data_IF_898655841799
#
_entry.id   IF_898655841799
#
_cell.length_a   1.000
_cell.length_b   1.000
_cell.length_c   1.000
_cell.angle_alpha   90.00
_cell.angle_beta   90.00
_cell.angle_gamma   90.00
#
_symmetry.space_group_name_H-M   'P 1'
#
loop_
_entity.id
_entity.type
_entity.pdbx_description
1 polymer ?
#
# COMPACT_ATOMS: atom_id res chain seq x y z
N UNK A 1 28.23 44.18 34.27
CA UNK A 1 27.87 42.73 34.68
C UNK A 1 26.60 42.83 33.33
N UNK A 2 26.43 43.68 32.35
CA UNK A 2 25.21 43.37 31.35
C UNK A 2 25.74 42.15 29.98
N UNK A 3 27.01 42.37 29.97
CA UNK A 3 27.10 41.70 28.77
C UNK A 3 27.38 39.87 28.09
N UNK A 4 27.61 39.30 29.84
CA UNK A 4 27.52 37.95 29.79
C UNK A 4 26.20 37.28 29.87
N UNK A 5 25.18 37.89 30.36
CA UNK A 5 23.98 37.31 30.11
C UNK A 5 23.55 37.52 28.91
N UNK A 6 23.58 38.53 27.53
CA UNK A 6 23.29 38.77 26.32
C UNK A 6 24.01 37.41 25.65
N UNK A 7 25.02 37.30 25.73
CA UNK A 7 25.90 36.18 25.11
C UNK A 7 25.49 34.69 25.70
N UNK A 8 25.33 34.32 26.91
CA UNK A 8 24.38 33.27 27.21
C UNK A 8 23.23 32.89 26.70
N UNK A 9 22.61 34.07 26.20
CA UNK A 9 21.08 34.01 25.14
C UNK A 9 21.64 34.04 24.06
N UNK A 10 22.18 34.06 23.36
CA UNK A 10 23.08 34.52 22.14
C UNK A 10 23.06 32.95 22.24
N UNK A 11 23.94 32.56 22.77
CA UNK A 11 24.49 30.89 22.27
C UNK A 11 23.55 30.00 22.31
N UNK A 12 22.46 30.25 23.58
CA UNK A 12 21.24 29.34 23.62
C UNK A 12 20.60 29.37 22.57
N UNK A 13 20.17 30.63 22.13
CA UNK A 13 18.85 31.09 20.85
C UNK A 13 19.96 30.20 19.52
N UNK A 14 21.35 30.28 19.14
CA UNK A 14 21.86 29.69 18.33
C UNK A 14 22.41 28.44 18.14
N UNK A 15 22.23 27.69 19.49
CA UNK A 15 21.90 25.91 19.77
C UNK A 15 20.55 25.63 18.70
N UNK A 16 19.63 26.16 20.19
CA UNK A 16 18.11 25.92 19.81
C UNK A 16 17.69 25.93 17.82
N UNK A 17 18.50 26.93 17.23
CA UNK A 17 17.82 27.46 16.25
C UNK A 17 18.65 26.21 15.13
N UNK A 18 20.36 25.88 15.01
CA UNK A 18 20.76 24.90 14.46
C UNK A 18 20.18 23.78 14.79
N UNK A 19 20.28 23.21 16.40
CA UNK A 19 19.12 22.01 16.55
C UNK A 19 17.79 22.08 16.10
N UNK A 20 16.97 22.99 15.63
CA UNK A 20 15.67 23.16 14.82
C UNK A 20 15.85 22.66 13.49
N UNK A 21 17.32 23.58 12.94
CA UNK A 21 17.71 23.27 11.36
C UNK A 21 17.53 22.19 11.08
N UNK A 22 18.53 21.03 12.09
CA UNK A 22 19.14 19.64 11.74
C UNK A 22 17.97 18.27 12.04
N UNK A 23 17.09 18.87 12.60
CA UNK A 23 15.75 18.18 13.08
C UNK A 23 15.13 18.63 11.78
N UNK A 24 14.94 19.85 10.72
CA UNK A 24 14.10 19.78 10.10
C UNK A 24 14.91 19.09 8.54
N UNK A 25 15.94 19.29 8.93
CA UNK A 25 16.74 18.38 7.62
C UNK A 25 16.63 17.12 7.70
N UNK A 26 16.78 16.77 8.68
CA UNK A 26 16.67 14.90 9.12
C UNK A 26 14.96 14.76 9.17
N UNK A 27 14.19 15.41 9.10
CA UNK A 27 12.76 15.19 8.89
C UNK A 27 12.23 14.98 7.83
N UNK A 28 12.57 16.09 6.98
CA UNK A 28 12.47 16.01 5.55
C UNK A 28 13.54 15.48 4.98
N UNK A 29 14.50 14.61 4.95
CA UNK A 29 15.41 13.25 4.60
C UNK A 29 14.60 12.07 4.66
N UNK A 30 13.72 11.91 5.61
CA UNK A 30 13.16 10.91 6.00
C UNK A 30 11.95 10.86 5.66
N UNK A 31 11.09 11.80 5.30
CA UNK A 31 9.99 11.93 4.53
C UNK A 31 10.53 12.07 3.01
N UNK A 32 11.04 12.18 2.25
CA UNK A 32 11.53 11.94 0.94
C UNK A 32 11.58 10.33 0.96
N UNK A 33 12.45 9.78 2.08
CA UNK A 33 12.49 8.30 1.93
C UNK A 33 11.36 7.12 2.03
N UNK A 34 10.40 7.89 2.35
CA UNK A 34 9.32 7.28 2.82
C UNK A 34 7.85 7.65 2.27
N UNK A 35 7.14 6.94 0.63
CA UNK A 35 6.01 7.23 0.85
C UNK A 35 4.87 6.41 1.04
N UNK A 36 4.11 6.93 1.21
CA UNK A 36 2.39 6.59 1.54
C UNK A 36 1.31 6.63 0.13
N UNK A 37 1.29 4.96 -0.12
CA UNK A 37 -0.01 4.81 -1.32
C UNK A 37 -0.94 4.41 -0.92
N UNK A 38 -2.28 4.73 -1.07
CA UNK A 38 -3.33 3.79 -1.36
C UNK A 38 -3.72 3.36 -2.67
N UNK A 39 -4.30 2.59 -3.17
CA UNK A 39 -4.92 1.84 -4.47
C UNK A 39 -6.42 1.31 -4.17
N UNK A 40 -7.39 0.88 -5.05
CA UNK A 40 -8.39 0.19 -4.75
C UNK A 40 -7.87 -1.23 -5.34
N UNK A 41 -8.37 -2.26 -4.50
CA UNK A 41 -8.24 -3.29 -5.48
C UNK A 41 -8.70 -3.65 -6.95
N UNK A 42 -8.27 -4.50 -7.41
CA UNK A 42 -8.26 -4.61 -8.76
C UNK A 42 -7.74 -3.43 -9.84
N UNK A 43 -6.84 -2.53 -9.42
CA UNK A 43 -6.35 -1.22 -9.88
C UNK A 43 -4.93 -2.11 -10.42
N UNK A 44 -4.28 -0.76 -10.77
CA UNK A 44 -2.54 -0.70 -11.10
C UNK A 44 -1.85 0.41 -10.15
N UNK A 45 -1.18 0.65 -9.59
CA UNK A 45 0.20 1.73 -9.25
C UNK A 45 1.18 1.39 -9.56
N UNK A 46 1.69 2.67 -9.88
CA UNK A 46 3.11 2.65 -9.83
C UNK A 46 3.73 2.90 -9.21
N UNK A 47 4.88 2.81 -8.55
CA UNK A 47 6.16 3.56 -7.75
C UNK A 47 7.28 4.04 -8.41
N UNK A 48 6.85 4.98 -8.36
CA UNK A 48 8.24 5.96 -9.08
C UNK A 48 9.14 5.98 -8.59
N UNK A 49 10.49 6.20 -9.29
CA UNK A 49 11.35 6.08 -8.35
C UNK A 49 12.34 7.48 -8.56
N UNK A 50 11.56 8.01 -9.48
CA UNK A 50 12.23 9.54 -9.69
C UNK A 50 14.17 9.77 -10.24
N UNK A 51 14.59 8.51 -11.02
CA UNK A 51 15.58 8.30 -11.03
C UNK A 51 15.76 8.05 -12.72
N UNK A 52 16.99 8.57 -13.31
CA UNK A 52 17.10 7.92 -14.87
C UNK A 52 18.21 7.43 -15.04
N UNK A 53 17.96 5.83 -15.45
CA UNK A 53 18.55 4.46 -15.27
C UNK A 53 19.77 5.07 -16.13
N UNK A 54 21.33 4.53 -16.07
CA UNK A 54 22.20 4.62 -16.92
C UNK A 54 22.41 3.51 -16.96
N UNK A 55 23.74 3.30 -17.76
CA UNK A 55 24.20 1.89 -18.10
C UNK A 55 25.21 0.89 -16.99
N UNK A 56 25.40 1.63 -15.71
CA UNK A 56 25.85 0.78 -14.82
C UNK A 56 25.30 0.93 -13.45
N UNK A 57 23.90 1.48 -13.91
CA UNK A 57 23.21 1.80 -12.49
C UNK A 57 22.31 0.46 -12.25
N UNK A 58 22.02 0.13 -10.90
CA UNK A 58 20.98 -0.83 -10.82
C UNK A 58 19.93 -0.53 -9.86
N UNK A 59 19.10 -1.22 -9.59
CA UNK A 59 17.77 -1.07 -9.41
C UNK A 59 17.34 -1.91 -8.71
N UNK A 60 16.86 -2.02 -7.59
CA UNK A 60 16.78 -3.76 -6.96
C UNK A 60 14.78 -3.24 -6.61
N UNK A 61 14.01 -4.09 -6.41
CA UNK A 61 12.47 -3.72 -5.91
C UNK A 61 12.53 -4.90 -4.64
N UNK A 62 12.41 -4.84 -3.58
CA UNK A 62 12.15 -5.99 -2.43
C UNK A 62 10.92 -5.90 -2.08
N UNK A 63 9.98 -6.80 -1.68
CA UNK A 63 9.02 -7.14 -1.00
C UNK A 63 8.71 -8.03 0.05
N UNK A 64 8.77 -7.49 1.19
CA UNK A 64 9.18 -8.55 2.54
C UNK A 64 10.34 -9.29 2.57
N UNK A 65 11.67 -8.49 2.52
CA UNK A 65 12.70 -8.52 2.10
C UNK A 65 13.24 -9.45 0.86
N UNK A 66 12.19 -9.81 0.33
CA UNK A 66 11.98 -10.92 -1.05
C UNK A 66 12.13 -9.68 -2.53
N UNK A 67 13.32 -9.99 -3.12
CA UNK A 67 13.33 -9.19 -3.97
C UNK A 67 12.49 -9.83 -5.56
N UNK A 68 11.99 -8.89 -5.84
CA UNK A 68 11.09 -9.20 -6.86
C UNK A 68 10.62 -8.85 -8.43
N UNK A 69 11.80 -7.68 -8.29
CA UNK A 69 12.19 -6.91 -9.80
C UNK A 69 13.38 -6.57 -9.35
N UNK A 70 14.44 -6.52 -10.57
CA UNK A 70 15.97 -6.05 -10.87
C UNK A 70 15.75 -5.21 -12.25
N UNK A 71 16.34 -4.39 -12.41
CA UNK A 71 17.19 -3.87 -13.28
C UNK A 71 18.71 -3.50 -13.66
N UNK A 72 19.58 -4.42 -14.18
CA UNK A 72 21.15 -3.82 -14.55
C UNK A 72 21.63 -3.20 -15.47
N UNK A 73 22.65 -3.18 -15.34
CA UNK A 73 23.66 -2.13 -16.67
C UNK A 73 23.39 -3.49 -17.74
N UNK A 74 23.33 -4.82 -17.65
CA UNK A 74 23.04 -5.69 -18.67
C UNK A 74 21.39 -6.27 -18.34
N UNK A 75 20.94 -6.16 -20.03
CA UNK A 75 19.35 -6.00 -19.33
C UNK A 75 19.21 -7.64 -19.71
N UNK A 76 19.95 -8.86 -20.16
CA UNK A 76 19.79 -9.63 -19.65
C UNK A 76 19.79 -10.78 -18.19
N UNK A 77 20.30 -9.53 -17.47
CA UNK A 77 20.13 -9.66 -16.03
C UNK A 77 19.12 -9.11 -15.42
N UNK A 78 18.10 -8.52 -16.45
CA UNK A 78 16.79 -7.83 -15.75
C UNK A 78 15.81 -8.94 -15.47
N UNK A 79 15.22 -8.84 -14.27
CA UNK A 79 14.29 -9.92 -13.73
C UNK A 79 13.07 -9.50 -13.53
N UNK A 80 12.12 -9.54 -13.09
CA UNK A 80 10.52 -9.90 -12.23
C UNK A 80 10.02 -10.63 -11.69
N UNK A 81 9.48 -11.18 -10.66
CA UNK A 81 8.88 -12.03 -10.29
C UNK A 81 9.19 -13.54 -10.16
N UNK A 82 9.13 -14.17 -10.68
CA UNK A 82 9.75 -15.74 -10.91
C UNK A 82 10.69 -16.08 -11.15
N UNK A 83 11.42 -15.06 -12.14
CA UNK A 83 12.65 -15.13 -12.82
C UNK A 83 13.62 -14.17 -11.80
N UNK A 84 13.02 -13.39 -10.49
CA UNK A 84 13.80 -12.81 -9.86
C UNK A 84 13.98 -14.12 -8.33
N UNK A 85 12.95 -14.51 -8.15
CA UNK A 85 12.97 -15.64 -7.08
C UNK A 85 11.25 -16.18 -6.97
N UNK A 86 11.90 -17.67 -6.91
CA UNK A 86 10.76 -18.88 -7.06
C UNK A 86 9.72 -18.68 -5.91
N UNK A 87 10.04 -17.95 -5.11
CA UNK A 87 9.10 -17.66 -3.38
C UNK A 87 7.62 -16.05 -4.22
N UNK A 88 7.99 -15.69 -5.28
CA UNK A 88 7.13 -14.75 -5.70
C UNK A 88 6.15 -14.98 -6.95
N UNK A 89 5.77 -15.60 -7.37
CA UNK A 89 4.96 -16.80 -7.89
C UNK A 89 2.94 -15.81 -7.94
N UNK A 90 2.97 -15.47 -6.28
CA UNK A 90 1.97 -14.10 -6.36
C UNK A 90 1.78 -12.84 -7.22
N UNK A 91 3.21 -12.96 -7.86
CA UNK A 91 3.17 -11.83 -8.44
C UNK A 91 3.07 -11.76 -10.19
N UNK A 92 3.75 -13.16 -10.59
CA UNK A 92 3.15 -13.33 -11.76
C UNK A 92 2.74 -12.84 -12.85
N UNK A 93 3.41 -12.53 -13.69
CA UNK A 93 2.79 -11.80 -14.70
C UNK A 93 1.80 -10.61 -14.52
N UNK A 94 2.48 -9.96 -13.35
CA UNK A 94 1.66 -8.81 -12.38
C UNK A 94 3.04 -7.31 -12.35
N UNK A 95 3.69 -7.81 -12.76
CA UNK A 95 5.14 -6.87 -12.30
C UNK A 95 5.62 -6.70 -13.83
N UNK A 96 5.59 -4.79 -13.66
CA UNK A 96 5.98 -4.51 -15.15
C UNK A 96 7.51 -3.46 -14.65
N UNK A 97 8.84 -3.07 -15.08
CA UNK A 97 9.30 -2.41 -15.07
C UNK A 97 9.94 -1.43 -15.91
N UNK A 98 9.82 -0.27 -15.75
CA UNK A 98 10.06 0.96 -16.72
C UNK A 98 11.58 0.74 -16.87
N UNK A 99 12.25 0.51 -17.70
CA UNK A 99 13.86 0.31 -17.70
C UNK A 99 14.43 1.48 -18.33
N UNK A 100 13.73 2.37 -18.57
CA UNK A 100 14.39 4.18 -18.64
C UNK A 100 14.43 4.68 -16.54
N UNK A 101 12.75 4.30 -16.20
CA UNK A 101 13.30 4.98 -14.96
C UNK A 101 13.52 4.00 -13.63
N UNK A 102 13.52 2.78 -13.59
CA UNK A 102 12.93 1.58 -12.60
C UNK A 102 11.95 1.65 -11.98
N UNK A 103 10.80 2.33 -12.26
CA UNK A 103 9.10 3.01 -12.03
C UNK A 103 8.77 1.02 -12.21
N UNK A 104 8.59 0.82 -10.89
CA UNK A 104 7.50 -0.83 -10.46
C UNK A 104 6.41 -0.17 -10.73
N UNK A 105 5.53 -0.87 -11.68
CA UNK A 105 4.15 -1.02 -11.65
C UNK A 105 3.80 -2.49 -11.32
N UNK A 106 2.61 -2.67 -10.44
CA UNK A 106 1.93 -3.51 -9.92
C UNK A 106 0.79 -3.44 -10.40
N UNK A 107 0.15 -4.41 -11.35
CA UNK A 107 -0.87 -4.81 -12.22
C UNK A 107 -2.36 -5.56 -11.23
N UNK A 108 -3.13 -5.28 -11.12
CA UNK A 108 -4.28 -5.97 -10.74
C UNK A 108 -4.08 -6.53 -9.53
N UNK A 109 -4.01 -5.17 -8.72
CA UNK A 109 -3.72 -5.36 -7.20
C UNK A 109 -4.48 -6.44 -6.48
N UNK A 110 -3.83 -7.10 -5.36
CA UNK A 110 -5.13 -7.56 -4.32
C UNK A 110 -4.77 -7.22 -2.82
N UNK A 111 -5.71 -7.54 -1.90
CA UNK A 111 -5.62 -7.32 -0.72
C UNK A 111 -4.51 -7.74 -0.15
N UNK A 112 -3.71 -9.24 -0.81
CA UNK A 112 -2.75 -9.60 -0.22
C UNK A 112 -1.56 -8.97 -0.48
N UNK A 113 -1.47 -8.03 -1.83
CA UNK A 113 -0.10 -7.17 -2.32
C UNK A 113 -0.08 -6.33 -0.95
N UNK A 114 -0.87 -5.79 0.18
CA UNK A 114 -0.47 -4.91 0.45
C UNK A 114 0.55 -5.10 1.36
N UNK A 115 1.49 -3.68 1.89
CA UNK A 115 2.80 -3.68 2.50
C UNK A 115 3.55 -3.07 1.76
N UNK A 116 4.72 -3.45 2.41
CA UNK A 116 5.98 -2.22 2.27
C UNK A 116 7.12 -3.01 0.90
N UNK A 117 7.39 -1.72 -0.10
CA UNK A 117 8.11 -2.14 -1.28
C UNK A 117 8.98 -1.56 -1.05
N UNK A 118 10.52 -2.09 -1.11
CA UNK A 118 11.99 -1.58 -0.88
C UNK A 118 12.37 -1.00 -2.05
N UNK A 119 13.05 -0.27 -2.69
CA UNK A 119 13.40 0.54 -3.25
C UNK A 119 14.82 0.47 -3.16
N UNK A 120 15.64 -0.22 -3.72
CA UNK A 120 17.18 0.22 -3.59
C UNK A 120 18.09 0.56 -5.05
N UNK A 121 18.44 2.15 -4.84
CA UNK A 121 19.33 2.76 -6.66
C UNK A 121 20.36 1.98 -6.16
N UNK A 122 21.22 1.90 -7.21
CA UNK A 122 22.65 2.09 -6.60
C UNK A 122 23.18 2.69 -8.63
N UNK A 123 23.46 3.83 -8.07
CA UNK A 123 23.30 5.03 -9.26
C UNK A 123 25.37 5.71 -8.74
N UNK A 124 26.12 5.17 -9.71
CA UNK A 124 27.37 5.74 -9.58
C UNK A 124 28.21 5.42 -8.40
N UNK A 125 28.09 4.27 -7.93
CA UNK A 125 28.57 3.56 -6.41
C UNK A 125 27.91 4.15 -5.65
N UNK A 126 26.77 5.53 -5.75
CA UNK A 126 26.41 6.14 -4.09
C UNK A 126 24.75 4.74 -4.45
N UNK A 127 24.82 4.34 -2.96
CA UNK A 127 23.15 3.52 -2.14
C UNK A 127 22.34 4.83 -2.05
N UNK A 128 21.11 4.76 -2.57
CA UNK A 128 19.53 4.97 -1.64
C UNK A 128 18.74 4.29 -2.31
N UNK A 129 18.00 4.48 -0.35
CA UNK A 129 16.10 3.62 -0.34
C UNK A 129 14.95 4.51 -0.43
N UNK A 130 14.47 3.96 -0.78
CA UNK A 130 12.85 4.21 -0.63
C UNK A 130 12.14 2.85 -0.09
N UNK A 131 11.15 3.57 0.64
CA UNK A 131 10.00 2.46 0.95
C UNK A 131 8.68 3.38 0.82
N UNK A 132 8.32 2.39 -0.01
CA UNK A 132 6.46 3.01 -0.84
C UNK A 132 5.86 1.69 0.19
N UNK A 133 4.78 2.40 1.41
CA UNK A 133 4.00 1.69 2.46
C UNK A 133 2.69 1.97 1.09
N UNK A 134 2.38 0.21 0.59
CA UNK A 134 0.89 0.63 -0.13
C UNK A 134 0.17 -0.43 0.32
N UNK A 135 -1.15 0.50 0.67
CA UNK A 135 -2.57 0.29 1.65
C UNK A 135 -3.49 0.41 0.18
N UNK A 136 -4.12 -1.00 0.31
CA UNK A 136 -5.50 -1.67 -0.49
C UNK A 136 -6.72 -0.91 -0.08
N UNK A 137 -7.71 -0.54 -0.68
CA UNK A 137 -8.85 -0.22 -0.29
C UNK A 137 -9.70 -1.31 -0.99
N UNK A 138 -10.79 -2.40 -0.47
CA UNK A 138 -11.17 -3.23 -0.91
C UNK A 138 -12.64 -2.32 -1.26
N UNK A 139 -13.46 -2.84 -2.42
CA UNK A 139 -14.81 -2.95 -2.09
C UNK A 139 -15.22 -3.87 -1.19
N UNK A 140 -15.58 -3.90 -0.04
CA UNK A 140 -16.02 -4.92 0.44
C UNK A 140 -17.72 -4.58 -0.38
N UNK A 141 -18.38 -5.52 -1.21
CA UNK A 141 -19.10 -5.99 -1.52
C UNK A 141 -20.60 -6.11 -0.38
N UNK A 142 -20.22 -6.03 0.83
CA UNK A 142 -21.18 -5.74 1.57
C UNK A 142 -22.15 -4.71 2.00
N UNK A 143 -23.33 -4.66 0.68
CA UNK A 143 -24.23 -4.50 0.75
C UNK A 143 -24.98 -3.96 -0.61
N UNK A 144 -25.31 -5.02 -0.99
CA UNK A 144 -26.11 -4.57 -2.36
C UNK A 144 -27.43 -4.81 -1.58
N UNK A 145 -28.18 -3.98 -1.32
CA UNK A 145 -29.97 -3.95 -0.65
C UNK A 145 -30.79 -4.46 -2.04
N UNK A 146 -31.22 -5.76 -1.82
CA UNK A 146 -32.11 -6.15 -2.79
C UNK A 146 -33.90 -6.23 -2.43
N UNK A 147 -34.40 -5.14 -3.17
CA UNK A 147 -35.83 -5.00 -2.15
C UNK A 147 -36.81 -5.50 -2.99
N UNK A 148 -37.81 -6.65 -2.40
CA UNK A 148 -38.40 -7.62 -3.23
C UNK A 148 -39.75 -6.86 -2.55
N UNK A 149 -40.45 -7.03 -4.01
CA UNK A 149 -41.95 -6.42 -3.44
C UNK A 149 -42.68 -7.67 -3.43
N UNK A 150 -43.41 -8.11 -2.70
CA UNK A 150 -44.19 -9.17 -2.62
C UNK A 150 -45.60 -8.79 -2.38
N UNK A 151 -46.80 -8.69 -2.54
CA UNK A 151 -47.92 -8.28 -2.57
C UNK A 151 -48.04 -6.90 -1.68
N UNK A 152 -47.65 -5.73 -2.12
CA UNK A 152 -47.53 -4.68 -1.35
C UNK A 152 -47.14 -4.35 0.21
N UNK A 153 -46.30 -5.45 0.53
CA UNK A 153 -45.39 -5.16 1.44
C UNK A 153 -44.14 -5.19 1.18
N UNK A 154 -43.03 -3.75 1.74
CA UNK A 154 -41.74 -3.56 1.24
C UNK A 154 -41.05 -4.67 2.70
N UNK A 155 -40.47 -5.35 2.39
CA UNK A 155 -39.29 -6.20 3.06
C UNK A 155 -38.18 -6.08 3.04
N UNK A 156 -37.33 -5.53 4.06
CA UNK A 156 -35.61 -4.70 4.15
C UNK A 156 -34.90 -6.41 4.61
N UNK A 157 -34.44 -7.26 3.74
CA UNK A 157 -33.67 -8.01 3.96
C UNK A 157 -32.01 -7.79 3.27
N UNK A 158 -31.23 -7.87 4.69
CA UNK A 158 -29.91 -7.57 4.56
C UNK A 158 -29.28 -8.97 4.66
N UNK A 159 -29.04 -8.90 3.36
CA UNK A 159 -28.00 -10.43 2.86
C UNK A 159 -26.57 -10.23 2.68
N UNK A 160 -25.78 -10.67 4.01
CA UNK A 160 -24.20 -11.14 3.35
C UNK A 160 -23.83 -12.17 2.64
N UNK A 161 -23.06 -11.76 1.74
CA UNK A 161 -22.63 -13.10 0.81
C UNK A 161 -20.93 -12.71 1.43
N UNK A 162 -20.18 -13.67 2.03
CA UNK A 162 -18.67 -13.53 2.31
C UNK A 162 -17.66 -14.53 1.53
N UNK A 163 -16.71 -13.65 0.84
CA UNK A 163 -16.18 -14.38 -0.38
C UNK A 163 -14.45 -15.11 -0.12
N UNK A 164 -14.78 -15.00 1.51
CA UNK A 164 -13.48 -15.98 1.66
C UNK A 164 -13.09 -15.97 3.58
N UNK A 165 -14.19 -17.37 3.78
CA UNK A 165 -13.73 -17.90 5.16
C UNK A 165 -13.89 -16.95 6.99
N UNK A 166 -14.58 -17.10 7.52
CA UNK A 166 -15.63 -18.13 7.71
C UNK A 166 -16.82 -17.67 8.84
N UNK A 167 -18.20 -18.08 8.56
CA UNK A 167 -18.81 -17.63 9.32
C UNK A 167 -20.23 -16.80 8.63
N UNK A 168 -20.51 -17.11 7.72
CA UNK A 168 -22.14 -16.10 7.58
C UNK A 168 -23.49 -16.97 8.49
N UNK A 169 -24.18 -15.55 9.21
CA UNK A 169 -25.10 -15.92 10.06
C UNK A 169 -26.03 -14.99 9.19
N UNK A 170 -27.40 -15.24 8.75
CA UNK A 170 -29.10 -14.65 8.98
C UNK A 170 -29.32 -14.62 9.96
N UNK A 171 -29.55 -12.99 10.56
CA UNK A 171 -30.44 -13.17 11.47
C UNK A 171 -31.62 -12.37 11.27
N UNK A 172 -32.22 -13.76 11.13
CA UNK A 172 -33.95 -13.60 11.13
C UNK A 172 -33.88 -12.36 12.37
N UNK A 173 -34.93 -12.05 11.95
CA UNK A 173 -35.58 -11.22 13.24
C UNK A 173 -36.57 -12.39 13.82
N UNK A 174 -36.12 -13.22 14.75
CA UNK A 174 -36.37 -13.87 15.90
C UNK A 174 -37.73 -12.71 16.51
N UNK A 175 -39.35 -13.10 16.21
CA UNK A 175 -40.42 -12.96 16.76
C UNK A 175 -40.78 -11.57 15.33
N UNK A 176 -42.14 -12.73 14.67
CA UNK A 176 -43.28 -12.89 15.45
C UNK A 176 -44.01 -13.59 14.35
N UNK A 177 -44.21 -14.23 14.64
CA UNK A 177 -46.15 -15.34 13.81
C UNK A 177 -46.19 -16.71 13.66
N UNK A 178 -45.91 -17.35 15.27
CA UNK A 178 -46.71 -17.90 15.61
C UNK A 178 -48.34 -18.16 15.79
N UNK A 179 -48.99 -17.46 15.05
CA UNK A 179 -50.45 -17.55 14.99
C UNK A 179 -50.63 -19.18 14.54
N UNK A 180 -51.24 -19.85 15.28
CA UNK A 180 -52.47 -21.07 15.07
C UNK A 180 -53.26 -20.09 14.68
N UNK A 181 -54.05 -20.38 13.45
CA UNK A 181 -55.50 -20.89 13.34
C UNK A 181 -55.57 -21.54 12.18
N UNK A 182 -55.53 -23.13 11.97
CA UNK A 182 -56.06 -24.10 11.07
C UNK A 182 -57.20 -23.84 11.38
N UNK A 183 -58.06 -23.00 10.60
CA UNK A 183 -60.43 -22.98 10.54
C UNK A 183 -59.89 -22.74 8.46
N UNK A 184 -60.29 -23.95 8.49
CA UNK A 184 -61.20 -24.18 6.88
C UNK A 184 -60.25 -25.26 6.26
N UNK A 185 -60.96 -26.84 6.54
CA UNK A 185 -61.44 -27.60 5.93
C UNK A 185 -62.60 -28.46 6.83
#
# INVERSE_FOLDING_TARGET
>A
MANQTKLSATVTIFTAVLKKKAFNELFVSFSDAFVSVSVMEGDSVTLHTDVKTKQRDRIRWYFNDTRIAQITGDLSKTCTDVQCNEGTERFRDRLKLDHQTGSLTIMNIRNTDSGDYHLETIISGSISEKIFSVTITGESLCLKAVCICLNHMYFLFIVCLCSHSQSCYISLPVNLFTFSLSLLL
#
